data_IF_232205115456
#
_entry.id   IF_232205115456
#
_cell.length_a   1.000
_cell.length_b   1.000
_cell.length_c   1.000
_cell.angle_alpha   90.00
_cell.angle_beta   90.00
_cell.angle_gamma   90.00
#
_symmetry.space_group_name_H-M   'P 1'
#
loop_
_entity.id
_entity.type
_entity.pdbx_description
1 polymer ?
#
# COMPACT_ATOMS: atom_id res chain seq x y z
N UNK A 1 7.91 -20.28 -20.69
CA UNK A 1 6.60 -19.20 -21.12
C UNK A 1 6.18 -18.80 -19.89
N UNK A 2 5.84 -17.11 -20.02
CA UNK A 2 4.90 -16.78 -18.72
C UNK A 2 3.80 -17.30 -18.70
N UNK A 3 3.42 -16.92 -17.74
CA UNK A 3 1.82 -16.31 -17.34
C UNK A 3 1.40 -14.91 -17.71
N UNK A 4 1.03 -14.56 -18.22
CA UNK A 4 0.31 -13.15 -18.10
C UNK A 4 0.52 -12.38 -16.47
N UNK A 5 0.90 -11.83 -16.36
CA UNK A 5 0.16 -11.09 -14.98
C UNK A 5 -0.85 -10.36 -14.73
N UNK A 6 -1.20 -10.65 -13.94
CA UNK A 6 -2.58 -10.08 -13.60
C UNK A 6 -2.17 -8.99 -12.69
N UNK A 7 -3.12 -7.77 -13.29
CA UNK A 7 -2.92 -6.50 -13.14
C UNK A 7 -3.57 -6.55 -11.72
N UNK A 8 -4.85 -7.00 -11.24
CA UNK A 8 -5.87 -6.88 -10.21
C UNK A 8 -4.29 -8.19 -9.02
N UNK A 9 -3.84 -8.51 -9.36
CA UNK A 9 -2.84 -9.20 -8.57
C UNK A 9 -2.05 -8.34 -8.17
N UNK A 10 -0.90 -7.88 -9.09
CA UNK A 10 -0.05 -7.03 -9.26
C UNK A 10 -0.36 -5.91 -8.05
N UNK A 11 -1.88 -4.76 -7.89
CA UNK A 11 -1.93 -4.07 -7.52
C UNK A 11 -2.16 -4.89 -5.74
N UNK A 12 -2.70 -6.03 -5.73
CA UNK A 12 -2.90 -6.77 -4.28
C UNK A 12 -1.49 -6.59 -3.90
N UNK A 13 -0.73 -6.71 -4.68
CA UNK A 13 0.87 -7.11 -3.72
C UNK A 13 1.10 -5.54 -3.54
N UNK A 14 0.69 -4.59 -4.39
CA UNK A 14 1.34 -3.52 -4.69
C UNK A 14 0.65 -2.66 -2.64
N UNK A 15 -0.53 -3.18 -2.50
CA UNK A 15 -1.17 -3.09 -1.40
C UNK A 15 -0.62 -3.38 0.07
N UNK A 16 -0.18 -4.84 -0.47
CA UNK A 16 0.63 -5.80 0.90
C UNK A 16 1.72 -5.05 1.24
N UNK A 17 2.72 -4.56 0.03
CA UNK A 17 3.60 -3.93 0.58
C UNK A 17 3.72 -2.48 0.86
N UNK A 18 2.80 -2.06 0.38
CA UNK A 18 2.08 -0.52 1.08
C UNK A 18 2.03 -0.86 2.69
N UNK A 19 1.49 -1.88 2.66
CA UNK A 19 1.17 -2.25 4.39
C UNK A 19 2.25 -2.22 5.11
N UNK A 20 3.14 -3.32 4.73
CA UNK A 20 4.34 -3.43 5.01
C UNK A 20 5.15 -2.57 5.16
N UNK A 21 5.81 -1.82 4.60
CA UNK A 21 6.53 -0.35 4.63
C UNK A 21 5.92 0.55 5.56
N UNK A 22 4.63 0.69 5.89
CA UNK A 22 3.78 1.30 7.48
C UNK A 22 4.37 0.69 8.20
N UNK A 23 4.16 -0.77 8.48
CA UNK A 23 4.29 -1.86 9.49
C UNK A 23 6.06 -2.00 10.00
N UNK A 24 6.35 -1.42 8.81
CA UNK A 24 8.09 -1.63 9.30
C UNK A 24 8.61 -0.23 9.69
N UNK A 25 8.38 0.96 9.13
CA UNK A 25 8.19 2.50 9.69
C UNK A 25 8.15 2.43 11.23
N UNK A 26 7.33 1.75 11.40
CA UNK A 26 6.25 2.33 12.89
C UNK A 26 6.65 1.15 14.01
N UNK A 27 7.62 -0.44 13.38
CA UNK A 27 8.28 -1.11 14.30
C UNK A 27 9.17 -0.35 15.13
N UNK A 28 9.61 -0.67 16.25
CA UNK A 28 10.22 -0.53 17.23
C UNK A 28 10.56 0.89 17.98
N UNK A 29 9.57 2.16 17.36
CA UNK A 29 9.66 3.15 17.91
C UNK A 29 8.61 3.20 19.06
N UNK A 30 8.88 3.99 19.68
CA UNK A 30 7.60 4.51 21.34
C UNK A 30 8.15 5.83 21.52
N UNK A 31 6.91 5.91 21.83
CA UNK A 31 6.71 7.75 22.92
C UNK A 31 6.45 8.60 21.59
N UNK A 32 6.57 9.52 21.95
CA UNK A 32 6.93 11.05 20.77
C UNK A 32 7.06 10.81 19.99
N UNK A 33 8.12 9.71 19.80
CA UNK A 33 9.19 9.37 18.54
C UNK A 33 7.99 8.80 17.30
N UNK A 34 6.95 7.44 18.00
CA UNK A 34 6.23 6.38 17.53
C UNK A 34 5.56 7.48 17.12
N UNK A 35 4.78 8.76 17.61
CA UNK A 35 4.02 9.24 17.36
C UNK A 35 4.19 10.32 16.06
N UNK A 36 5.75 10.56 15.96
CA UNK A 36 6.06 11.61 14.76
C UNK A 36 6.02 10.62 13.75
N UNK A 37 6.46 8.91 13.85
CA UNK A 37 6.89 8.68 12.06
C UNK A 37 5.28 8.12 11.96
N UNK A 38 4.66 7.56 12.98
CA UNK A 38 3.33 7.14 12.55
C UNK A 38 2.52 7.93 11.59
N UNK A 39 2.49 9.59 11.90
CA UNK A 39 1.59 10.33 11.60
C UNK A 39 2.27 10.48 10.05
N UNK A 40 3.32 10.33 9.50
CA UNK A 40 3.77 10.49 8.64
C UNK A 40 4.27 9.28 7.69
N UNK A 41 4.02 7.89 8.12
CA UNK A 41 3.80 6.96 8.23
C UNK A 41 2.59 6.87 7.33
N UNK A 42 1.43 6.89 8.03
CA UNK A 42 0.58 6.44 7.64
C UNK A 42 -0.47 7.39 6.71
N UNK A 43 0.30 8.90 6.58
CA UNK A 43 -0.07 9.69 5.61
C UNK A 43 0.10 8.91 3.92
N UNK A 44 1.39 8.51 4.46
CA UNK A 44 2.35 7.76 3.26
C UNK A 44 1.39 6.65 3.00
N UNK A 45 1.11 5.71 3.69
CA UNK A 45 0.48 4.70 3.29
C UNK A 45 -0.77 5.20 2.99
N UNK A 46 -1.77 6.15 3.14
CA UNK A 46 -3.09 6.40 2.72
C UNK A 46 -2.91 7.06 1.26
N UNK A 47 -1.77 7.40 1.09
CA UNK A 47 -1.82 8.03 -0.47
C UNK A 47 -1.56 6.86 -1.72
N UNK A 48 -0.50 5.73 -1.00
CA UNK A 48 -0.28 4.76 -1.89
C UNK A 48 -1.64 3.94 -1.99
N UNK A 49 -2.62 4.06 -1.38
CA UNK A 49 -4.20 2.97 -0.84
C UNK A 49 -4.43 3.86 -1.36
N UNK A 50 -4.84 4.93 -2.03
CA UNK A 50 -5.59 5.86 -3.05
C UNK A 50 -5.16 5.53 -4.66
N UNK A 51 -4.00 5.56 -4.65
CA UNK A 51 -3.25 5.49 -5.65
C UNK A 51 -3.76 4.28 -6.37
N UNK A 52 -3.58 2.81 -5.69
CA UNK A 52 -4.04 1.62 -5.92
C UNK A 52 -5.49 1.53 -5.94
N UNK A 53 -6.40 2.56 -5.43
CA UNK A 53 -7.74 2.31 -5.53
C UNK A 53 -8.21 2.73 -6.98
N UNK A 54 -7.42 3.89 -7.26
CA UNK A 54 -7.43 4.90 -8.57
C UNK A 54 -7.35 3.81 -9.60
N UNK A 55 -6.25 3.32 -9.64
CA UNK A 55 -5.65 2.17 -10.37
C UNK A 55 -6.33 0.81 -10.52
N UNK A 56 -6.93 0.51 -9.37
CA UNK A 56 -7.99 -0.68 -9.80
C UNK A 56 -9.46 0.01 -10.29
N UNK A 57 -9.86 0.68 -9.76
CA UNK A 57 -11.18 1.38 -10.88
C UNK A 57 -11.00 1.22 -12.08
N UNK A 58 -10.10 1.71 -12.59
CA UNK A 58 -9.75 1.79 -13.82
C UNK A 58 -9.58 0.08 -14.62
N UNK A 59 -9.29 -1.38 -13.41
CA UNK A 59 -9.51 -2.34 -14.10
C UNK A 59 -10.43 -2.94 -13.75
N UNK A 60 -11.75 -2.48 -14.31
CA UNK A 60 -13.00 -3.14 -14.30
C UNK A 60 -13.01 -4.35 -15.24
N UNK A 61 -14.02 -5.20 -14.18
CA UNK A 61 -14.23 -6.67 -14.94
C UNK A 61 -14.86 -6.62 -16.38
N UNK A 62 -14.53 -6.88 -17.39
CA UNK A 62 -15.31 -7.08 -18.24
C UNK A 62 -16.97 -7.50 -17.70
N UNK A 63 -17.73 -6.64 -18.54
CA UNK A 63 -19.12 -6.31 -18.06
C UNK A 63 -19.96 -7.74 -18.71
#
# INVERSE_FOLDING_TARGET
MHAPIDPHALLGQEEAQAWLEYLDATRGQDGARYADVETWAWARLEQRLRAIAARRSKLRPAA
#
